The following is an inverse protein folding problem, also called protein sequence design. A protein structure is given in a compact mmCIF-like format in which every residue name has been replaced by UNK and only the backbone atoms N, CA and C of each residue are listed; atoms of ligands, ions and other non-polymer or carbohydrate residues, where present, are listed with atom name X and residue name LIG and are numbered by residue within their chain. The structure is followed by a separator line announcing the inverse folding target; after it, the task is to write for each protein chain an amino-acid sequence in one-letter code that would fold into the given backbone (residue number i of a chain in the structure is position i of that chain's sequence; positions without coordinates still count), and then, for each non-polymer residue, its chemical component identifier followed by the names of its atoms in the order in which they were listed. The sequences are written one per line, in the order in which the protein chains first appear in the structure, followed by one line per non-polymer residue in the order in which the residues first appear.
data_IF_904513699889
#
_entry.id   IF_904513699889
#
_cell.length_a   1.000
_cell.length_b   1.000
_cell.length_c   1.000
_cell.angle_alpha   90.00
_cell.angle_beta   90.00
_cell.angle_gamma   90.00
#
_symmetry.space_group_name_H-M   'P 1'
#
loop_
_entity.id
_entity.type
_entity.pdbx_description
1 polymer ?
#
# COMPACT_ATOMS: atom_id res chain seq x y z
N UNK A 1 -15.68 -61.53 -69.31
CA UNK A 1 -14.39 -61.11 -69.16
C UNK A 1 -14.67 -60.18 -68.31
N UNK A 2 -14.79 -60.05 -66.52
CA UNK A 2 -15.31 -58.49 -65.89
C UNK A 2 -13.85 -57.66 -65.82
N UNK A 3 -13.89 -56.57 -66.26
CA UNK A 3 -13.03 -55.48 -66.13
C UNK A 3 -12.99 -55.21 -64.04
N UNK A 4 -11.66 -55.62 -63.95
CA UNK A 4 -10.95 -54.94 -62.75
C UNK A 4 -11.26 -53.60 -62.80
N UNK A 5 -11.90 -52.76 -61.91
CA UNK A 5 -10.77 -51.40 -62.20
C UNK A 5 -9.25 -51.19 -61.58
N UNK A 6 -8.64 -50.67 -61.96
CA UNK A 6 -7.29 -49.84 -61.25
C UNK A 6 -7.25 -49.29 -60.37
N UNK A 7 -6.73 -49.73 -59.32
CA UNK A 7 -6.75 -48.97 -57.96
C UNK A 7 -5.75 -47.79 -58.40
N UNK A 8 -6.53 -46.24 -57.72
CA UNK A 8 -5.91 -44.84 -57.94
C UNK A 8 -4.23 -45.25 -57.22
N UNK A 9 -3.35 -44.63 -57.80
CA UNK A 9 -2.03 -44.25 -57.37
C UNK A 9 -1.90 -43.75 -56.50
N UNK A 10 -1.31 -44.22 -55.68
CA UNK A 10 -1.10 -43.90 -54.24
C UNK A 10 -0.27 -42.45 -54.13
N UNK A 11 -0.74 -41.37 -53.69
CA UNK A 11 -0.78 -39.78 -53.59
C UNK A 11 0.17 -39.84 -52.55
N UNK A 12 1.75 -39.11 -52.62
CA UNK A 12 3.07 -39.24 -52.07
C UNK A 12 2.76 -38.70 -50.52
N UNK A 13 3.27 -39.58 -49.84
CA UNK A 13 2.86 -38.68 -48.60
C UNK A 13 3.85 -37.80 -48.59
N UNK A 14 3.07 -36.15 -48.06
CA UNK A 14 3.50 -35.37 -47.79
C UNK A 14 4.40 -35.30 -46.73
N UNK A 15 5.60 -34.37 -46.58
CA UNK A 15 6.75 -34.78 -45.27
C UNK A 15 5.97 -34.16 -44.49
N UNK A 16 5.81 -35.13 -43.11
CA UNK A 16 5.37 -34.30 -42.17
C UNK A 16 6.36 -33.55 -40.98
N UNK A 17 5.96 -32.27 -41.57
CA UNK A 17 6.52 -31.37 -40.85
C UNK A 17 6.64 -31.04 -39.27
N UNK A 18 7.84 -31.97 -38.62
CA UNK A 18 8.00 -31.63 -36.97
C UNK A 18 6.66 -30.54 -36.70
N UNK A 19 5.76 -30.53 -36.05
CA UNK A 19 5.13 -29.43 -35.32
C UNK A 19 6.23 -29.15 -33.92
N UNK A 20 6.34 -27.08 -33.87
CA UNK A 20 6.94 -26.89 -33.31
C UNK A 20 7.17 -27.43 -31.39
N UNK A 21 7.78 -28.05 -31.11
CA UNK A 21 7.21 -28.29 -29.33
C UNK A 21 6.84 -27.65 -28.91
N UNK A 22 5.43 -27.99 -28.17
CA UNK A 22 4.66 -27.44 -27.41
C UNK A 22 5.66 -26.14 -26.62
N UNK A 23 5.48 -25.45 -25.66
CA UNK A 23 6.36 -24.74 -24.53
C UNK A 23 5.37 -25.47 -23.42
N UNK A 24 6.65 -25.87 -22.57
CA UNK A 24 5.87 -26.63 -21.16
C UNK A 24 4.53 -25.93 -20.35
N UNK A 25 4.14 -26.36 -19.50
CA UNK A 25 3.25 -26.02 -18.39
C UNK A 25 3.76 -24.75 -18.07
N UNK A 26 4.90 -24.36 -17.82
CA UNK A 26 5.46 -23.21 -16.45
C UNK A 26 5.94 -22.26 -17.68
N UNK A 27 5.99 -22.74 -19.12
CA UNK A 27 6.62 -21.57 -19.79
C UNK A 27 5.37 -20.68 -20.15
N UNK A 28 3.98 -21.49 -20.48
CA UNK A 28 2.80 -20.95 -20.62
C UNK A 28 2.26 -20.37 -19.33
N UNK A 29 2.50 -20.54 -18.24
CA UNK A 29 1.90 -19.96 -17.03
C UNK A 29 2.68 -18.64 -16.84
N UNK A 30 4.10 -18.66 -17.10
CA UNK A 30 4.43 -17.63 -17.10
C UNK A 30 4.55 -16.44 -18.07
N UNK A 31 4.52 -17.10 -19.51
CA UNK A 31 3.96 -15.80 -20.28
C UNK A 31 2.50 -15.30 -20.19
N UNK A 32 1.70 -16.04 -19.49
CA UNK A 32 0.48 -15.37 -19.65
C UNK A 32 0.62 -14.26 -18.34
N UNK A 33 0.78 -14.71 -17.19
CA UNK A 33 1.67 -14.06 -15.99
C UNK A 33 2.11 -12.44 -16.87
N UNK A 34 3.00 -12.74 -17.33
CA UNK A 34 3.82 -11.22 -17.93
C UNK A 34 2.80 -10.57 -19.02
N UNK A 35 2.31 -10.78 -19.84
CA UNK A 35 1.01 -10.20 -20.35
C UNK A 35 -0.29 -9.56 -19.57
N UNK A 36 -0.81 -10.51 -18.52
CA UNK A 36 -1.43 -9.90 -17.73
C UNK A 36 -0.72 -8.50 -17.06
N UNK A 37 0.33 -8.53 -16.61
CA UNK A 37 1.02 -7.64 -16.16
C UNK A 37 1.41 -6.33 -16.98
N UNK A 38 1.71 -6.62 -18.25
CA UNK A 38 1.54 -5.94 -19.54
C UNK A 38 0.59 -4.65 -19.47
N UNK A 39 -0.95 -5.80 -19.53
CA UNK A 39 -1.92 -5.05 -20.56
C UNK A 39 -2.83 -4.33 -18.86
N UNK A 40 -2.31 -4.59 -17.61
CA UNK A 40 -2.36 -4.21 -16.23
C UNK A 40 -1.62 -2.68 -16.50
N UNK A 41 -0.06 -2.76 -17.01
CA UNK A 41 0.67 -1.35 -17.00
C UNK A 41 -0.18 -0.50 -18.22
N UNK A 42 -0.21 -1.14 -19.34
CA UNK A 42 -0.35 -0.55 -20.13
C UNK A 42 -1.68 0.46 -19.61
N UNK A 43 -2.76 -0.10 -19.20
CA UNK A 43 -3.94 0.15 -18.82
C UNK A 43 -3.82 1.28 -18.00
N UNK A 44 -3.15 0.97 -17.23
CA UNK A 44 -2.47 2.01 -15.85
C UNK A 44 -1.55 3.72 -16.17
N UNK A 45 -0.50 3.13 -17.34
CA UNK A 45 -0.16 4.39 -18.42
C UNK A 45 -1.07 5.17 -18.89
N UNK A 46 -1.66 4.89 -19.54
CA UNK A 46 -3.15 5.51 -20.12
C UNK A 46 -3.90 6.51 -19.24
N UNK A 47 -4.19 6.38 -17.64
CA UNK A 47 -4.76 6.81 -17.38
C UNK A 47 -3.67 7.86 -16.52
N UNK A 48 -4.51 9.46 -17.12
CA UNK A 48 -3.26 10.49 -16.73
C UNK A 48 -3.08 10.55 -15.12
N UNK A 49 -4.60 10.77 -14.57
CA UNK A 49 -4.41 10.90 -13.06
C UNK A 49 -3.22 9.81 -12.18
N UNK A 50 -3.31 8.39 -12.64
CA UNK A 50 -2.62 7.15 -12.02
C UNK A 50 -1.05 7.80 -12.10
N UNK A 51 -0.64 8.12 -13.76
CA UNK A 51 0.77 8.44 -13.75
C UNK A 51 1.02 9.71 -13.17
N UNK A 52 0.29 10.34 -12.93
CA UNK A 52 0.83 12.01 -12.04
C UNK A 52 0.72 11.54 -10.75
N UNK A 53 0.24 10.65 -10.29
CA UNK A 53 0.54 10.11 -8.68
C UNK A 53 1.39 9.16 -8.68
N UNK A 54 1.59 8.53 -9.71
CA UNK A 54 3.15 7.34 -9.60
C UNK A 54 4.00 8.29 -9.35
N UNK A 55 4.38 9.39 -10.56
CA UNK A 55 5.31 10.75 -10.99
C UNK A 55 5.67 11.04 -9.87
N UNK A 56 4.56 11.69 -8.55
CA UNK A 56 4.99 12.44 -7.47
C UNK A 56 5.52 11.28 -6.43
N UNK A 57 4.57 10.12 -6.32
CA UNK A 57 5.11 9.11 -5.34
C UNK A 57 6.47 8.51 -5.77
N UNK A 58 7.02 8.35 -6.78
CA UNK A 58 8.63 8.22 -7.24
C UNK A 58 9.39 9.55 -6.88
N UNK A 59 8.78 10.43 -6.85
CA UNK A 59 9.90 11.84 -6.68
C UNK A 59 9.84 11.45 -5.38
N UNK A 60 9.01 11.48 -4.19
CA UNK A 60 8.85 11.86 -2.89
C UNK A 60 10.15 10.53 -2.01
N UNK A 61 9.46 9.66 -3.01
CA UNK A 61 10.16 8.44 -2.76
C UNK A 61 12.16 8.41 -2.43
N UNK A 62 11.69 9.21 -3.50
CA UNK A 62 13.50 9.00 -4.31
C UNK A 62 14.11 10.07 -3.56
N UNK A 63 13.53 10.82 -2.85
CA UNK A 63 13.90 12.54 -1.76
C UNK A 63 13.91 11.93 -0.67
N UNK A 64 13.26 10.84 -0.02
CA UNK A 64 12.94 10.03 1.42
C UNK A 64 14.63 9.21 1.33
N UNK A 65 14.85 8.61 0.14
CA UNK A 65 16.07 8.09 0.10
C UNK A 65 17.20 8.39 -0.21
N UNK A 66 17.08 9.29 -0.63
CA UNK A 66 17.90 10.48 -1.19
C UNK A 66 18.43 11.27 0.01
N UNK A 67 17.24 11.39 1.19
CA UNK A 67 17.82 12.57 1.87
C UNK A 67 19.37 12.14 3.08
N UNK A 68 20.19 11.30 3.02
CA UNK A 68 21.19 11.25 3.78
C UNK A 68 22.33 12.38 2.86
N UNK A 69 21.94 12.12 1.06
CA UNK A 69 22.93 12.50 -0.13
C UNK A 69 22.60 13.99 0.23
N UNK A 70 21.27 14.62 0.28
CA UNK A 70 20.70 15.81 -0.35
C UNK A 70 20.97 16.72 1.06
N UNK A 71 20.86 16.51 2.65
CA UNK A 71 20.46 17.09 3.38
C UNK A 71 21.58 16.34 4.72
N UNK A 72 22.37 16.85 5.12
CA UNK A 72 22.71 16.79 6.89
C UNK A 72 22.14 16.41 7.68
N UNK A 73 22.25 14.98 8.28
CA UNK A 73 21.34 14.56 9.53
C UNK A 73 21.56 15.58 10.50
N UNK A 74 22.76 15.91 10.87
CA UNK A 74 23.32 16.54 12.24
C UNK A 74 22.65 18.10 11.93
N UNK A 75 22.42 18.27 10.73
CA UNK A 75 21.31 19.80 11.13
C UNK A 75 20.34 20.25 11.81
N UNK A 76 19.31 18.46 11.88
CA UNK A 76 18.02 18.57 12.60
C UNK A 76 18.38 18.71 14.51
N UNK A 77 19.98 18.77 14.79
CA UNK A 77 20.16 18.36 16.09
C UNK A 77 20.06 20.45 16.44
N UNK A 78 19.75 20.83 17.63
CA UNK A 78 19.23 22.12 17.94
C UNK A 78 20.60 22.55 18.12
N UNK A 79 21.93 21.62 18.82
CA UNK A 79 23.00 22.26 19.57
C UNK A 79 24.05 23.01 18.39
N UNK A 80 23.60 21.73 16.46
CA UNK A 80 24.44 22.23 15.36
C UNK A 80 24.23 23.48 15.12
N UNK A 81 22.65 24.11 15.42
CA UNK A 81 22.39 25.19 14.47
C UNK A 81 21.99 26.94 15.47
N UNK A 82 22.76 26.71 16.42
CA UNK A 82 23.09 27.61 17.56
C UNK A 82 23.37 28.96 16.48
N UNK A 83 24.23 28.92 15.71
CA UNK A 83 24.74 30.08 14.57
C UNK A 83 23.32 30.48 14.07
N UNK A 84 22.42 29.55 13.78
CA UNK A 84 21.62 30.34 12.65
C UNK A 84 20.44 30.79 13.20
N UNK A 85 19.87 31.88 12.36
CA UNK A 85 19.32 32.72 12.86
C UNK A 85 17.73 32.28 13.32
N UNK A 86 16.97 31.67 14.28
CA UNK A 86 16.10 32.07 14.83
C UNK A 86 14.40 32.10 14.35
N UNK A 87 13.33 31.54 13.20
CA UNK A 87 12.77 32.11 12.65
C UNK A 87 12.62 32.84 10.96
N UNK A 88 14.29 32.46 10.52
CA UNK A 88 13.98 33.03 9.37
C UNK A 88 13.32 32.55 8.41
N UNK A 89 12.94 33.68 7.68
CA UNK A 89 11.86 33.16 6.38
C UNK A 89 12.51 33.03 5.65
N UNK A 90 11.78 32.23 4.12
CA UNK A 90 12.25 31.39 3.11
C UNK A 90 13.66 32.39 2.55
N UNK A 91 14.85 32.02 2.34
CA UNK A 91 15.46 32.72 1.55
C UNK A 91 16.73 31.60 0.66
N UNK A 92 17.59 32.12 0.11
CA UNK A 92 18.70 31.48 -0.49
C UNK A 92 19.51 30.24 -0.22
N UNK A 93 19.69 30.37 1.50
CA UNK A 93 20.47 29.89 2.34
C UNK A 93 19.51 29.05 3.22
N UNK A 94 18.42 29.64 3.36
CA UNK A 94 17.42 28.72 3.90
C UNK A 94 16.13 28.53 3.33
N UNK A 95 16.21 27.48 1.97
CA UNK A 95 14.90 27.27 1.27
C UNK A 95 13.44 27.30 1.34
N UNK A 96 13.66 26.92 3.16
CA UNK A 96 11.76 27.21 3.40
C UNK A 96 12.32 27.34 5.08
N UNK A 97 13.24 28.41 5.33
CA UNK A 97 13.70 29.34 6.28
C UNK A 97 14.24 28.17 7.33
N UNK A 98 14.14 29.23 8.41
CA UNK A 98 14.62 28.15 9.99
C UNK A 98 13.16 28.42 10.96
N UNK A 99 13.35 27.01 11.63
CA UNK A 99 12.28 27.17 12.97
C UNK A 99 12.70 28.01 14.09
N UNK A 100 12.33 27.75 15.67
CA UNK A 100 12.04 28.48 16.26
C UNK A 100 13.76 28.27 16.99
N UNK A 101 14.56 27.09 16.82
CA UNK A 101 15.83 26.70 16.99
C UNK A 101 16.47 27.21 16.10
N UNK A 102 16.48 27.50 15.10
CA UNK A 102 17.62 28.31 13.83
C UNK A 102 17.68 26.62 13.03
N UNK A 103 16.92 25.43 13.02
CA UNK A 103 17.07 24.22 12.27
C UNK A 103 16.29 24.50 10.88
N UNK A 104 16.97 24.07 9.43
CA UNK A 104 16.34 24.36 8.50
C UNK A 104 14.80 23.85 8.31
N UNK A 105 13.84 24.20 7.86
CA UNK A 105 12.91 23.57 7.56
C UNK A 105 12.60 22.94 6.13
N UNK A 106 13.84 22.35 5.59
CA UNK A 106 14.29 22.23 4.53
C UNK A 106 14.41 20.76 4.23
N UNK A 107 15.38 20.58 5.48
CA UNK A 107 16.12 19.43 6.23
C UNK A 107 14.85 18.70 6.72
N UNK A 108 14.43 19.39 7.86
CA UNK A 108 13.29 18.57 8.67
C UNK A 108 12.07 18.03 7.28
N UNK A 109 11.85 18.70 6.45
CA UNK A 109 11.24 18.54 5.65
C UNK A 109 11.16 17.24 4.70
N UNK A 110 12.44 17.14 4.23
CA UNK A 110 13.27 15.73 3.38
C UNK A 110 13.28 14.60 4.55
N UNK A 111 14.08 14.63 5.80
CA UNK A 111 13.96 13.63 6.29
C UNK A 111 12.26 12.84 7.37
N UNK A 112 11.53 13.82 6.93
CA UNK A 112 10.37 14.21 7.30
C UNK A 112 9.32 12.63 6.53
N UNK A 113 9.75 13.10 5.24
CA UNK A 113 9.64 12.05 4.45
C UNK A 113 9.60 11.12 4.72
N UNK A 114 11.06 10.64 5.42
CA UNK A 114 11.34 9.19 5.19
C UNK A 114 10.65 8.54 6.37
N UNK A 115 10.62 9.03 7.14
CA UNK A 115 9.53 8.61 8.07
C UNK A 115 8.45 8.30 8.34
N UNK A 116 7.82 9.41 7.72
CA UNK A 116 6.37 9.33 7.36
C UNK A 116 6.01 7.87 6.27
N UNK A 117 6.78 8.19 5.68
CA UNK A 117 6.11 6.62 4.37
C UNK A 117 6.74 5.82 4.78
N UNK A 118 7.98 5.28 5.53
CA UNK A 118 8.21 4.43 6.50
C UNK A 118 7.39 4.19 7.21
N UNK A 119 6.93 4.64 8.14
CA UNK A 119 5.30 4.54 8.90
C UNK A 119 4.40 4.00 7.72
N UNK A 120 3.41 4.53 7.31
CA UNK A 120 2.90 4.72 6.25
C UNK A 120 3.11 2.82 5.28
N UNK A 121 3.82 2.77 4.70
CA UNK A 121 4.31 1.74 4.45
C UNK A 121 3.80 0.42 5.57
N UNK A 122 4.92 0.60 6.17
CA UNK A 122 5.30 -0.81 7.08
C UNK A 122 3.68 -1.11 7.79
N UNK A 123 2.73 -0.53 8.44
CA UNK A 123 1.73 -0.30 9.43
C UNK A 123 0.18 -0.54 7.92
N UNK A 124 0.73 -0.24 6.82
CA UNK A 124 0.37 -0.69 5.68
C UNK A 124 0.15 -2.10 5.66
N UNK A 125 1.48 -2.87 5.50
CA UNK A 125 1.97 -4.02 5.39
C UNK A 125 1.57 -5.44 6.51
N UNK A 126 1.51 -4.33 8.02
CA UNK A 126 1.07 -5.18 8.95
C UNK A 126 -0.53 -5.83 8.88
N UNK A 127 -1.59 -4.00 8.70
CA UNK A 127 -2.75 -3.98 8.61
C UNK A 127 -2.77 -5.34 7.52
N UNK A 128 -2.49 -5.10 6.63
CA UNK A 128 -2.97 -6.31 5.32
C UNK A 128 -2.35 -7.27 5.41
N UNK A 129 -1.34 -7.54 6.33
CA UNK A 129 -1.37 -9.18 6.72
C UNK A 129 -2.02 -9.42 7.50
N UNK A 130 -2.71 -9.17 8.66
CA UNK A 130 -3.66 -9.41 9.81
C UNK A 130 -5.04 -9.66 9.28
N UNK A 131 -5.44 -8.36 8.62
CA UNK A 131 -6.49 -8.20 7.74
C UNK A 131 -7.29 -9.32 7.10
N UNK A 132 -6.04 -10.04 6.11
CA UNK A 132 -5.90 -10.84 5.38
C UNK A 132 -5.91 -11.98 5.93
N UNK A 133 -5.41 -12.54 6.40
CA UNK A 133 -5.24 -13.89 7.38
C UNK A 133 -6.70 -14.19 8.13
N UNK A 134 -6.91 -12.99 9.00
CA UNK A 134 -8.08 -12.67 9.63
C UNK A 134 -9.35 -13.12 8.79
N UNK A 135 -9.59 -12.25 7.13
CA UNK A 135 -10.64 -12.21 6.82
C UNK A 135 -10.72 -13.61 5.88
N UNK A 136 -9.81 -14.32 5.63
CA UNK A 136 -9.37 -15.71 4.51
C UNK A 136 -9.76 -16.86 5.86
N UNK A 137 -9.20 -16.48 7.11
CA UNK A 137 -9.61 -18.16 8.15
C UNK A 137 -11.21 -17.65 8.23
N UNK A 138 -11.63 -16.82 7.94
CA UNK A 138 -13.04 -16.27 9.19
C UNK A 138 -14.15 -16.77 7.71
N UNK A 139 -13.91 -16.20 6.46
CA UNK A 139 -14.52 -16.20 5.20
C UNK A 139 -14.69 -18.09 4.33
N UNK A 140 -13.12 -18.64 4.93
CA UNK A 140 -13.14 -19.90 4.27
C UNK A 140 -13.88 -21.02 5.36
N UNK A 141 -13.39 -20.86 6.01
CA UNK A 141 -13.91 -22.10 7.26
C UNK A 141 -15.09 -22.00 7.77
N UNK A 142 -15.69 -20.51 8.04
CA UNK A 142 -16.88 -20.35 8.52
C UNK A 142 -17.54 -20.92 9.64
N UNK A 143 -18.45 -21.18 10.17
CA UNK A 143 -19.19 -21.37 11.08
C UNK A 143 -18.70 -20.65 12.55
N UNK A 144 -18.11 -21.72 14.33
CA UNK A 144 -17.85 -21.14 15.11
C UNK A 144 -16.35 -20.01 14.62
N UNK A 145 -15.42 -20.76 13.80
CA UNK A 145 -14.41 -19.81 13.51
C UNK A 145 -14.54 -18.34 12.60
N UNK A 146 -15.24 -18.54 12.10
CA UNK A 146 -16.37 -17.10 11.45
C UNK A 146 -16.88 -16.40 12.86
N UNK A 147 -17.69 -16.60 13.30
CA UNK A 147 -18.39 -15.90 14.63
C UNK A 147 -17.30 -15.55 15.39
N UNK A 148 -16.18 -16.21 15.95
CA UNK A 148 -15.45 -15.90 16.69
C UNK A 148 -14.43 -14.79 16.13
N UNK A 149 -14.05 -14.74 15.24
CA UNK A 149 -13.03 -13.66 14.39
C UNK A 149 -13.69 -12.60 14.30
N UNK A 150 -14.71 -12.34 13.59
CA UNK A 150 -16.03 -11.88 13.52
C UNK A 150 -16.64 -11.14 14.96
N UNK A 151 -16.12 -11.53 15.79
CA UNK A 151 -16.55 -11.05 17.28
C UNK A 151 -15.86 -10.06 17.43
N UNK A 152 -14.30 -11.24 17.52
CA UNK A 152 -13.15 -9.72 17.44
C UNK A 152 -13.64 -8.55 17.02
N UNK A 153 -13.27 -8.89 15.50
CA UNK A 153 -13.47 -7.78 14.77
C UNK A 153 -13.90 -6.46 15.43
N UNK A 154 -15.44 -7.72 15.38
CA UNK A 154 -16.26 -6.10 15.80
C UNK A 154 -15.96 -5.65 16.91
N UNK A 155 -15.61 -6.01 18.02
CA UNK A 155 -15.21 -5.42 19.48
C UNK A 155 -14.29 -4.66 19.09
N UNK A 156 -12.89 -4.51 18.12
CA UNK A 156 -12.15 -3.58 17.67
C UNK A 156 -12.78 -2.41 17.24
N UNK A 157 -14.03 -2.70 16.33
CA UNK A 157 -14.39 -1.62 15.90
C UNK A 157 -15.72 -0.59 16.31
N UNK A 158 -15.86 -1.43 17.34
CA UNK A 158 -16.83 -0.42 18.77
C UNK A 158 -16.30 0.44 19.39
N UNK A 159 -14.70 0.08 19.58
CA UNK A 159 -13.85 1.00 20.41
C UNK A 159 -13.75 2.07 19.10
N UNK A 160 -13.36 3.76 19.77
CA UNK A 160 -13.03 4.49 18.72
C UNK A 160 -12.00 4.51 18.41
N UNK A 161 -11.14 4.44 17.24
CA UNK A 161 -10.35 4.82 16.74
C UNK A 161 -8.84 5.06 17.47
N UNK A 162 -9.38 6.16 17.71
CA UNK A 162 -8.25 7.25 17.52
C UNK A 162 -7.56 7.33 19.14
N UNK A 163 -8.92 7.24 20.18
CA UNK A 163 -9.01 6.72 21.55
C UNK A 163 -8.18 5.81 21.91
N UNK A 164 -8.60 4.43 21.32
CA UNK A 164 -7.59 3.50 20.88
C UNK A 164 -6.17 3.27 20.59
N UNK A 165 -5.43 4.09 19.93
CA UNK A 165 -4.51 4.19 19.39
C UNK A 165 -3.83 5.35 20.43
N UNK A 166 -4.17 6.13 20.64
CA UNK A 166 -3.18 6.83 21.82
C UNK A 166 -3.20 5.96 23.17
N UNK A 167 -4.16 5.41 23.60
CA UNK A 167 -3.84 4.66 24.79
C UNK A 167 -2.56 3.57 24.07
N UNK A 168 -2.50 2.78 23.05
CA UNK A 168 -1.71 1.95 22.97
C UNK A 168 -0.16 2.82 22.56
N UNK A 169 -0.38 3.86 22.28
CA UNK A 169 0.94 4.15 21.63
C UNK A 169 1.52 4.78 23.41
N UNK A 170 0.74 5.23 24.09
CA UNK A 170 1.41 5.71 24.99
C UNK A 170 2.17 4.88 25.89
N UNK A 171 0.71 3.09 25.73
CA UNK A 171 1.58 2.11 26.69
C UNK A 171 2.79 1.77 26.32
N UNK A 172 3.04 1.72 25.14
CA UNK A 172 4.13 0.92 23.95
C UNK A 172 5.26 2.57 24.16
N UNK A 173 5.01 3.52 24.21
CA UNK A 173 5.76 4.75 24.58
C UNK A 173 6.61 4.94 23.14
N UNK A 174 7.52 6.46 23.00
CA UNK A 174 7.55 6.60 21.86
C UNK A 174 8.42 6.25 20.95
N UNK A 175 8.11 5.57 19.91
CA UNK A 175 8.97 4.86 19.02
C UNK A 175 8.25 4.58 17.71
N UNK A 176 9.03 4.90 16.74
CA UNK A 176 8.47 4.79 14.99
C UNK A 176 7.81 3.13 14.88
N UNK A 177 8.90 2.10 15.67
CA UNK A 177 7.77 0.77 15.97
C UNK A 177 6.37 0.38 16.83
N UNK A 178 6.83 1.43 17.71
CA UNK A 178 5.20 1.14 18.50
C UNK A 178 3.96 1.93 17.10
N UNK A 179 4.23 2.79 16.80
CA UNK A 179 3.59 4.26 16.19
C UNK A 179 2.90 2.75 14.77
N UNK A 180 4.06 2.21 14.01
CA UNK A 180 3.80 0.75 13.39
C UNK A 180 2.73 -0.29 13.80
N UNK A 181 3.09 -0.59 14.69
CA UNK A 181 2.43 -1.35 15.64
C UNK A 181 0.95 -1.04 15.83
N UNK A 182 0.71 -0.06 16.59
CA UNK A 182 -0.75 0.66 17.01
C UNK A 182 -1.92 0.86 15.94
N UNK A 183 -1.01 1.34 14.40
CA UNK A 183 -1.89 1.48 13.20
C UNK A 183 -1.93 -0.14 12.62
N UNK A 184 -0.73 -0.60 12.74
CA UNK A 184 -1.26 -2.22 11.99
C UNK A 184 -2.46 -2.80 12.94
N UNK A 185 -2.50 -2.87 14.29
CA UNK A 185 -2.92 -3.74 15.01
C UNK A 185 -4.57 -2.71 15.44
N UNK A 186 -4.92 -1.44 15.40
CA UNK A 186 -6.20 -1.21 15.32
C UNK A 186 -6.70 -0.88 14.15
N UNK A 187 -5.77 -1.29 13.06
CA UNK A 187 -6.66 -0.98 11.87
C UNK A 187 -6.72 -2.34 10.39
N UNK A 188 -6.54 -2.80 11.35
CA UNK A 188 -6.40 -4.42 10.61
C UNK A 188 -7.84 -4.78 10.24
N UNK A 189 -8.87 -4.38 10.84
CA UNK A 189 -10.68 -4.91 11.40
C UNK A 189 -11.28 -4.47 9.55
N UNK A 190 -11.09 -3.93 9.81
CA UNK A 190 -12.09 -3.40 8.06
C UNK A 190 -11.46 -4.27 6.63
N UNK A 191 -9.98 -4.18 7.09
CA UNK A 191 -9.65 -5.04 5.80
C UNK A 191 -10.19 -6.45 5.79
N UNK A 192 -10.07 -6.62 7.47
CA UNK A 192 -10.35 -8.48 7.30
C UNK A 192 -11.93 -8.47 7.10
N UNK A 193 -12.65 -7.79 6.98
CA UNK A 193 -13.92 -7.74 6.92
C UNK A 193 -14.05 -8.05 5.49
N UNK A 194 -13.63 -6.92 4.67
CA UNK A 194 -13.75 -6.63 3.42
C UNK A 194 -12.98 -7.89 2.44
N UNK A 195 -12.11 -8.44 2.97
CA UNK A 195 -11.30 -9.62 2.48
C UNK A 195 -12.22 -10.88 2.84
N UNK A 196 -13.00 -11.07 4.05
CA UNK A 196 -13.81 -11.74 4.35
C UNK A 196 -15.27 -11.89 2.94
N UNK A 197 -15.55 -11.14 2.67
CA UNK A 197 -16.84 -10.75 1.91
C UNK A 197 -16.36 -11.09 0.54
N UNK A 198 -14.90 -11.24 -0.07
CA UNK A 198 -13.82 -11.48 -1.26
C UNK A 198 -13.74 -12.85 -1.49
N UNK A 199 -13.85 -13.51 0.21
CA UNK A 199 -13.49 -14.87 0.04
C UNK A 199 -14.52 -15.82 0.15
N UNK A 200 -15.95 -15.32 0.51
CA UNK A 200 -17.01 -15.93 0.20
C UNK A 200 -17.93 -15.63 -0.88
N UNK A 201 -17.35 -15.30 -1.54
CA UNK A 201 -17.95 -14.85 -3.27
C UNK A 201 -16.92 -15.78 -3.61
N UNK A 202 -15.45 -15.70 -3.71
CA UNK A 202 -14.78 -16.65 -4.90
C UNK A 202 -15.40 -17.92 -4.17
N UNK A 203 -15.32 -18.40 -3.09
CA UNK A 203 -15.79 -19.84 -2.59
C UNK A 203 -17.03 -20.53 -2.54
N UNK A 204 -18.05 -19.77 -3.73
CA UNK A 204 -19.27 -20.14 -3.89
C UNK A 204 -19.26 -20.11 -6.01
N UNK A 205 -17.73 -20.16 -6.11
CA UNK A 205 -17.22 -20.66 -7.75
C UNK A 205 -17.37 -21.72 -8.01
N UNK A 206 -18.09 -22.17 -9.55
CA UNK A 206 -18.19 -23.84 -9.64
C UNK A 206 -16.82 -24.35 -9.58
N UNK A 207 -15.57 -23.67 -10.34
CA UNK A 207 -14.04 -24.52 -10.47
C UNK A 207 -13.56 -24.69 -9.07
N UNK A 208 -13.97 -23.73 -7.71
CA UNK A 208 -13.73 -24.48 -6.24
C UNK A 208 -14.47 -25.64 -5.82
N UNK A 209 -15.84 -25.68 -6.46
CA UNK A 209 -16.78 -27.02 -6.21
C UNK A 209 -16.02 -27.63 -6.70
N UNK A 210 -15.83 -28.00 -7.87
CA UNK A 210 -15.18 -28.84 -8.72
C UNK A 210 -13.88 -29.65 -7.90
N UNK A 211 -12.82 -28.50 -7.50
CA UNK A 211 -11.61 -29.17 -6.78
C UNK A 211 -11.68 -29.36 -5.69
N UNK A 212 -12.87 -29.46 -4.62
CA UNK A 212 -13.19 -29.81 -3.40
C UNK A 212 -14.12 -31.31 -3.51
N UNK A 213 -14.87 -31.23 -4.55
CA UNK A 213 -15.92 -32.30 -5.10
C UNK A 213 -14.24 -33.57 -6.07
N UNK A 214 -13.02 -32.93 -6.14
CA UNK A 214 -12.20 -33.95 -7.11
C UNK A 214 -11.38 -34.25 -5.76
N UNK A 215 -11.94 -33.68 -4.17
CA UNK A 215 -10.90 -34.39 -2.75
C UNK A 215 -9.43 -33.55 -2.66
N UNK A 216 -9.97 -32.13 -3.19
CA UNK A 216 -8.64 -31.44 -2.89
C UNK A 216 -8.96 -30.99 -1.46
N UNK A 217 -7.16 -30.90 -0.56
CA UNK A 217 -7.38 -30.24 0.61
C UNK A 217 -7.56 -28.56 0.81
N UNK A 218 -8.21 -28.53 1.54
CA UNK A 218 -8.36 -27.20 2.80
C UNK A 218 -7.71 -26.20 2.03
N UNK A 219 -6.05 -26.72 2.43
CA UNK A 219 -4.81 -25.76 2.48
C UNK A 219 -4.69 -25.46 0.78
N UNK A 220 -5.31 -26.64 -0.23
CA UNK A 220 -4.84 -26.80 -1.64
C UNK A 220 -5.84 -25.39 -2.12
N UNK A 221 -7.08 -25.12 -2.01
CA UNK A 221 -8.29 -24.82 -2.16
C UNK A 221 -7.93 -23.40 -2.01
N UNK A 222 -7.44 -22.89 -0.25
CA UNK A 222 -6.98 -21.32 0.02
C UNK A 222 -5.95 -20.97 -0.71
N UNK A 223 -4.65 -21.58 -0.98
CA UNK A 223 -3.17 -21.27 -1.45
C UNK A 223 -3.68 -21.51 -3.44
N UNK A 224 -4.40 -22.39 -4.27
CA UNK A 224 -4.46 -22.36 -5.53
C UNK A 224 -5.68 -21.55 -5.64
N UNK A 225 -6.71 -21.52 -5.15
CA UNK A 225 -7.71 -20.63 -5.79
C UNK A 225 -8.51 -19.84 -4.83
N UNK A 226 -8.02 -19.29 -3.78
CA UNK A 226 -9.16 -18.15 -3.03
C UNK A 226 -7.81 -17.44 -2.91
N UNK A 227 -6.75 -17.30 -2.63
CA UNK A 227 -5.92 -15.95 -2.11
C UNK A 227 -5.41 -15.95 -3.96
N UNK A 228 -4.84 -16.23 -4.88
CA UNK A 228 -4.77 -15.54 -6.04
C UNK A 228 -6.30 -15.04 -6.65
N UNK A 229 -7.23 -15.13 -5.91
CA UNK A 229 -8.18 -14.42 -7.15
C UNK A 229 -9.02 -13.39 -6.00
N UNK A 230 -8.49 -13.63 -4.28
CA UNK A 230 -8.75 -12.16 -3.81
C UNK A 230 -7.06 -11.45 -3.71
N UNK A 231 -6.71 -11.55 -4.12
CA UNK A 231 -5.31 -10.72 -4.22
C UNK A 231 -5.60 -9.69 -4.76
N UNK A 232 -6.19 -9.61 -6.13
CA UNK A 232 -6.33 -7.95 -6.99
C UNK A 232 -6.62 -7.58 -6.34
N UNK A 233 -8.04 -7.35 -5.50
CA UNK A 233 -8.44 -6.91 -4.65
C UNK A 233 -7.43 -6.18 -2.85
N UNK A 234 -7.44 -7.36 -2.23
CA UNK A 234 -5.68 -6.81 -1.44
C UNK A 234 -4.82 -5.97 -1.89
N UNK A 235 -4.61 -6.04 -3.39
CA UNK A 235 -3.90 -5.07 -3.55
C UNK A 235 -4.02 -3.58 -4.31
N UNK A 236 -5.14 -3.61 -4.34
CA UNK A 236 -6.15 -2.82 -4.37
C UNK A 236 -6.46 -1.77 -3.17
N UNK A 237 -7.01 -2.48 -2.45
CA UNK A 237 -7.19 -1.75 -0.93
C UNK A 237 -5.68 -1.70 -0.31
N UNK A 238 -4.77 -2.10 -0.28
CA UNK A 238 -2.98 -1.45 0.12
C UNK A 238 -2.86 -0.50 -0.56
N UNK A 239 -2.91 -0.26 -1.36
CA UNK A 239 -2.58 1.26 -2.29
C UNK A 239 -3.64 2.62 -1.32
N UNK A 240 -4.97 1.96 -1.18
CA UNK A 240 -5.64 2.99 -0.45
C UNK A 240 -5.71 2.92 0.95
N UNK A 241 -5.04 2.19 1.66
CA UNK A 241 -4.53 2.26 3.05
C UNK A 241 -3.41 2.73 3.67
N UNK A 242 -2.71 3.01 2.64
CA UNK A 242 -1.49 4.27 3.14
C UNK A 242 -1.38 5.25 3.22
N UNK A 243 -2.70 5.70 2.62
CA UNK A 243 -2.99 7.44 3.14
C UNK A 243 -3.42 7.50 4.50
N UNK A 244 -4.37 6.25 4.88
CA UNK A 244 -4.89 6.64 6.33
C UNK A 244 -3.86 6.22 7.03
N UNK A 245 -3.28 5.01 7.18
CA UNK A 245 -1.98 4.70 7.98
C UNK A 245 -0.87 6.30 7.77
N UNK A 246 -0.37 6.68 6.72
CA UNK A 246 0.43 8.19 6.89
C UNK A 246 -0.34 9.37 7.83
N UNK A 247 -1.72 9.69 7.58
CA UNK A 247 -2.47 10.07 8.35
C UNK A 247 -2.78 10.40 10.05
N UNK A 248 -2.52 9.08 10.03
CA UNK A 248 -2.96 8.21 11.36
C UNK A 248 -1.54 8.67 12.14
N UNK A 249 -0.36 8.31 11.45
CA UNK A 249 0.93 8.52 11.66
C UNK A 249 1.09 9.80 12.43
N UNK A 250 0.80 10.77 11.48
CA UNK A 250 0.60 12.40 11.30
C UNK A 250 -0.59 12.59 12.52
N UNK A 251 -1.57 12.17 13.17
CA UNK A 251 -2.16 12.75 14.01
C UNK A 251 -1.44 12.35 15.67
N UNK A 252 -1.04 11.14 15.41
CA UNK A 252 0.11 10.60 16.28
C UNK A 252 0.73 11.30 17.35
N UNK A 253 1.84 11.37 15.35
CA UNK A 253 2.92 12.39 15.84
C UNK A 253 2.51 13.65 16.57
N UNK A 254 1.63 14.21 15.76
CA UNK A 254 1.15 15.58 16.19
C UNK A 254 0.88 16.01 17.59
N UNK A 255 0.02 14.60 18.34
CA UNK A 255 -0.39 14.50 19.56
C UNK A 255 1.14 14.04 20.71
N UNK A 256 2.10 14.06 20.10
CA UNK A 256 3.65 14.30 20.74
C UNK A 256 4.04 12.66 21.44
N UNK A 257 2.79 11.61 20.42
CA UNK A 257 2.86 10.48 20.49
C UNK A 257 4.07 9.47 19.65
N UNK A 258 4.65 10.16 18.72
CA UNK A 258 5.55 10.00 17.75
C UNK A 258 6.86 9.98 18.59
N UNK A 259 8.07 9.27 17.71
CA UNK A 259 9.07 9.04 18.23
C UNK A 259 10.20 10.67 18.03
N UNK A 260 10.31 10.97 19.24
CA UNK A 260 11.16 12.51 19.87
C UNK A 260 12.70 12.47 19.32
N UNK A 261 13.32 11.46 18.67
CA UNK A 261 14.27 11.40 18.07
C UNK A 261 14.67 11.54 16.33
N UNK A 262 13.55 11.14 15.86
CA UNK A 262 13.44 11.21 14.52
C UNK A 262 12.23 12.41 13.89
N UNK A 263 12.75 12.97 12.83
CA UNK A 263 11.87 14.42 12.40
C UNK A 263 10.61 13.14 11.28
N UNK A 264 9.43 13.30 11.62
CA UNK A 264 8.72 13.26 10.71
C UNK A 264 7.61 14.21 10.53
N UNK A 265 6.35 14.81 9.06
CA UNK A 265 5.81 15.42 9.07
C UNK A 265 4.71 15.96 10.22
N UNK A 266 4.45 15.30 10.87
CA UNK A 266 3.38 15.15 12.10
C UNK A 266 4.12 15.46 12.85
N UNK A 267 5.53 14.99 13.09
CA UNK A 267 5.83 16.14 14.81
C UNK A 267 6.58 17.41 14.50
N UNK A 268 6.79 17.38 12.83
CA UNK A 268 7.29 19.05 12.60
C UNK A 268 5.89 20.00 12.73
N UNK A 269 4.90 19.38 12.46
CA UNK A 269 3.49 20.29 12.50
C UNK A 269 3.45 20.31 14.49
N UNK A 270 3.32 19.19 14.97
CA UNK A 270 3.99 19.55 16.59
C UNK A 270 4.57 20.51 16.95
N UNK A 271 5.78 20.87 16.58
CA UNK A 271 7.25 21.58 17.20
C UNK A 271 6.20 23.41 16.92
N UNK A 272 5.90 22.60 15.38
CA UNK A 272 5.86 24.41 14.85
C UNK A 272 4.34 24.82 15.66
N UNK A 273 3.60 24.17 16.18
CA UNK A 273 2.26 24.21 17.06
C UNK A 273 2.98 24.94 18.53
N UNK A 274 3.63 24.53 18.65
CA UNK A 274 4.08 24.47 20.52
C UNK A 274 5.21 25.55 20.23
N UNK A 275 6.11 26.02 19.45
CA UNK A 275 6.83 27.06 19.38
C UNK A 275 5.65 28.15 19.26
N UNK A 276 4.37 28.56 18.54
CA UNK A 276 3.45 29.49 18.27
C UNK A 276 3.71 30.22 16.99
N UNK A 277 4.38 28.90 16.09
CA UNK A 277 4.58 29.61 14.72
C UNK A 277 3.20 30.08 13.93
N UNK A 278 1.66 29.71 14.36
CA UNK A 278 0.34 30.10 13.46
C UNK A 278 0.81 31.75 14.05
N UNK A 279 0.74 32.07 15.40
CA UNK A 279 0.71 33.03 15.95
C UNK A 279 1.38 34.56 15.33
N UNK A 280 2.94 33.68 15.06
CA UNK A 280 4.33 34.82 14.64
C UNK A 280 4.02 34.78 12.75
N UNK A 281 2.89 34.23 12.46
CA UNK A 281 3.06 33.91 11.08
C UNK A 281 3.83 33.49 10.07
N UNK A 282 4.53 32.63 10.83
CA UNK A 282 5.58 31.31 10.20
C UNK A 282 5.27 30.56 9.77
N UNK A 283 4.33 30.91 8.56
CA UNK A 283 3.80 29.95 7.62
C UNK A 283 4.75 29.16 7.11
N UNK A 284 6.01 29.36 6.95
CA UNK A 284 6.91 28.48 6.44
C UNK A 284 7.58 27.35 7.12
N UNK A 285 7.28 27.32 8.42
CA UNK A 285 7.44 26.25 9.39
C UNK A 285 6.45 25.17 9.40
N UNK A 286 5.44 25.42 9.11
CA UNK A 286 4.42 24.35 9.06
C UNK A 286 3.46 23.73 7.96
N UNK A 287 3.11 24.77 6.69
CA UNK A 287 3.10 24.54 5.65
C UNK A 287 3.61 23.68 4.69
N UNK A 288 5.28 24.16 4.75
CA UNK A 288 5.69 22.67 3.74
C UNK A 288 4.98 21.15 4.44
N UNK A 289 5.16 21.09 5.19
CA UNK A 289 4.74 19.83 5.94
C UNK A 289 3.52 19.31 6.14
N UNK A 290 2.57 20.27 5.82
CA UNK A 290 1.65 19.98 5.99
C UNK A 290 0.59 19.83 4.42
N UNK A 291 1.53 20.52 3.38
CA UNK A 291 1.66 19.89 1.49
C UNK A 291 1.92 19.48 1.53
N UNK A 292 3.32 18.66 1.85
CA UNK A 292 3.81 17.11 1.78
C UNK A 292 2.87 16.06 2.38
N UNK A 293 2.36 16.18 3.16
CA UNK A 293 1.06 15.15 3.55
C UNK A 293 0.20 14.87 2.19
N UNK A 294 -1.01 16.64 2.34
CA UNK A 294 -1.58 16.05 1.25
C UNK A 294 -1.25 15.52 -0.26
N UNK A 295 -0.09 16.07 -0.46
CA UNK A 295 0.04 15.19 -1.84
C UNK A 295 0.50 14.47 -1.85
N UNK A 296 1.44 13.40 -0.81
CA UNK A 296 1.29 12.08 -0.78
C UNK A 296 -0.05 11.19 -0.57
N UNK A 297 -1.05 12.30 0.36
CA UNK A 297 -2.56 10.96 0.40
C UNK A 297 -2.70 11.01 -0.71
N UNK A 298 -3.18 12.83 -1.35
CA UNK A 298 -3.50 12.86 -3.16
C UNK A 298 -3.11 11.41 -3.77
N UNK A 299 -1.64 11.43 -4.16
CA UNK A 299 -0.80 10.54 -5.18
C UNK A 299 -0.86 9.19 -4.73
N UNK A 300 -1.31 8.76 -3.52
CA UNK A 300 -1.20 6.96 -3.45
C UNK A 300 -3.12 6.79 -3.70
N UNK A 301 -3.85 7.96 -3.57
CA UNK A 301 -5.10 8.00 -3.39
C UNK A 301 -5.57 7.72 -5.11
N UNK A 302 -5.08 8.70 -5.65
CA UNK A 302 -5.42 8.57 -6.96
C UNK A 302 -4.67 7.02 -7.97
N UNK A 303 -3.88 6.89 -7.58
CA UNK A 303 -3.03 5.46 -7.76
C UNK A 303 -3.63 4.38 -7.21
N UNK A 304 -4.25 4.13 -5.90
CA UNK A 304 -4.66 3.31 -5.97
C UNK A 304 -5.97 3.13 -6.28
N UNK A 305 -7.08 3.96 -6.43
CA UNK A 305 -8.37 3.95 -7.07
C UNK A 305 -7.96 3.38 -8.76
N UNK A 306 -7.23 3.92 -9.49
CA UNK A 306 -6.62 3.50 -10.60
C UNK A 306 -6.54 2.10 -10.97
N UNK A 307 -5.59 1.60 -9.97
CA UNK A 307 -5.74 -0.16 -9.68
C UNK A 307 -6.59 -0.68 -9.10
N UNK A 308 -7.51 -0.14 -8.41
CA UNK A 308 -9.49 -0.35 -8.20
C UNK A 308 -10.05 -0.57 -9.63
N UNK A 309 -9.97 0.15 -10.34
CA UNK A 309 -10.55 0.08 -11.67
C UNK A 309 -10.04 -0.64 -12.50
N UNK A 310 -8.65 -0.94 -12.50
CA UNK A 310 -8.31 -1.96 -13.44
C UNK A 310 -8.31 -3.39 -13.44
N UNK A 311 -8.00 -3.30 -11.60
CA UNK A 311 -8.16 -4.67 -11.33
C UNK A 311 -9.57 -5.62 -11.21
N UNK A 312 -10.71 -4.42 -11.07
CA UNK A 312 -12.24 -4.86 -10.75
C UNK A 312 -12.53 -4.82 -12.42
N UNK A 313 -12.76 -5.81 -13.13
CA UNK A 313 -13.74 -6.43 -14.26
C UNK A 313 -15.24 -5.63 -14.38
N UNK A 314 -16.19 -5.60 -12.66
CA UNK A 314 -17.81 -4.89 -13.36
C UNK A 314 -17.03 -3.53 -13.30
N UNK A 315 -16.06 -2.57 -13.09
CA UNK A 315 -16.14 -1.52 -13.77
C UNK A 315 -15.78 -1.16 -15.42
N UNK A 316 -15.31 -1.73 -15.53
CA UNK A 316 -14.77 -2.19 -17.27
C UNK A 316 -16.35 -1.93 -17.87
N UNK A 317 -17.44 -2.93 -17.48
CA UNK A 317 -18.07 -2.94 -18.37
C UNK A 317 -19.44 -1.55 -18.40
N UNK A 318 -19.03 -0.94 -17.29
CA UNK A 318 -19.78 0.35 -17.67
C UNK A 318 -19.59 1.68 -18.13
N UNK A 319 -18.29 1.56 -19.24
CA UNK A 319 -17.91 2.53 -19.94
C UNK A 319 -17.88 1.88 -21.38
#
# INVERSE_FOLDING_TARGET
MRMIPELPEAVPAEPVVPSPALPGPHAVAWARRRRAMAEIWLAFRRNRQAMVGLVILVAIAAMALLAPVLANEEALRAVNTVDNPPWASPSREFLFGTDNLGRSVAVQFVFGARISLLVGLFATVLTIVIGTLVGVVAGFFGGWTESALMRLTDWFLVIPFLPLAIVLARILGPSVWSIIFVIGITTWPYVSRLVRAQVLTVKQRLYVERARAMGASRWHVVRRHILPNVGPVILANTTLTVPIAILTETTLAFLGLGDPTRASWGKTLQEAYDAGAITRNAWWYYLPAGIGIVVVVLAFTMVGRALEEILDPRLRERR
#
